data_IF_360882560770
#
_entry.id   IF_360882560770
#
_cell.length_a   1.000
_cell.length_b   1.000
_cell.length_c   1.000
_cell.angle_alpha   90.00
_cell.angle_beta   90.00
_cell.angle_gamma   90.00
#
_symmetry.space_group_name_H-M   'P 1'
#
loop_
_entity.id
_entity.type
_entity.pdbx_description
1 polymer ?
#
# COMPACT_ATOMS: atom_id res chain seq x y z
N UNK A 1 -7.06 18.86 17.85
CA UNK A 1 -7.68 17.19 17.28
C UNK A 1 -8.55 17.25 18.80
N UNK A 2 -9.86 16.83 18.68
CA UNK A 2 -10.85 16.15 19.62
C UNK A 2 -10.27 14.62 19.66
N UNK A 3 -10.33 14.55 21.12
CA UNK A 3 -10.14 12.77 21.27
C UNK A 3 -10.72 12.00 20.41
N UNK A 4 -11.83 11.71 20.30
CA UNK A 4 -12.51 11.01 19.24
C UNK A 4 -11.51 10.75 17.68
N UNK A 5 -11.22 11.91 17.15
CA UNK A 5 -10.08 11.88 15.96
C UNK A 5 -8.74 11.37 15.90
N UNK A 6 -8.42 11.33 17.37
CA UNK A 6 -7.20 10.06 17.74
C UNK A 6 -6.88 9.34 17.96
N UNK A 7 -8.21 8.66 18.61
CA UNK A 7 -8.80 7.25 18.90
C UNK A 7 -9.23 6.96 17.41
N UNK A 8 -9.81 7.38 16.76
CA UNK A 8 -9.75 7.11 15.59
C UNK A 8 -8.78 6.52 14.88
N UNK A 9 -7.82 7.90 14.30
CA UNK A 9 -6.57 7.39 13.57
C UNK A 9 -6.03 5.82 14.40
N UNK A 10 -5.52 6.04 15.47
CA UNK A 10 -4.89 4.91 16.08
C UNK A 10 -5.66 3.69 15.97
N UNK A 11 -7.29 3.42 16.39
CA UNK A 11 -7.76 2.46 15.90
C UNK A 11 -7.61 1.73 14.36
N UNK A 12 -7.46 2.72 13.28
CA UNK A 12 -7.14 2.95 12.22
C UNK A 12 -5.54 1.81 11.78
N UNK A 13 -4.80 2.89 12.55
CA UNK A 13 -3.36 2.12 12.19
C UNK A 13 -3.24 1.17 13.08
N UNK A 14 -3.73 0.48 14.32
CA UNK A 14 -3.61 -1.05 14.72
C UNK A 14 -4.14 -1.89 13.69
N UNK A 15 -5.38 -1.29 12.50
CA UNK A 15 -6.15 -1.84 12.29
C UNK A 15 -5.27 -2.36 10.51
N UNK A 16 -4.54 -1.38 10.44
CA UNK A 16 -3.33 -1.62 9.12
C UNK A 16 -2.04 -2.04 9.61
N UNK A 17 -1.38 -2.00 11.30
CA UNK A 17 -0.63 -2.88 12.02
C UNK A 17 -1.04 -4.60 11.56
N UNK A 18 -2.03 -4.64 12.27
CA UNK A 18 -2.84 -5.98 12.06
C UNK A 18 -2.94 -6.69 10.80
N UNK A 19 -3.43 -6.15 9.66
CA UNK A 19 -3.48 -6.65 8.32
C UNK A 19 -2.42 -6.78 7.77
N UNK A 20 -1.05 -5.66 7.97
CA UNK A 20 0.20 -5.84 7.35
C UNK A 20 0.97 -7.31 7.95
N UNK A 21 0.72 -7.04 9.28
CA UNK A 21 1.29 -8.40 9.80
C UNK A 21 0.86 -9.77 9.13
N UNK A 22 -0.58 -9.66 9.02
CA UNK A 22 -1.36 -10.47 9.07
C UNK A 22 -0.81 -11.24 7.40
N UNK A 23 -0.52 -10.32 6.44
CA UNK A 23 -0.24 -10.64 5.00
C UNK A 23 1.57 -11.36 4.89
N UNK A 24 1.97 -10.83 5.75
CA UNK A 24 3.25 -11.22 6.21
C UNK A 24 3.36 -13.02 6.65
N UNK A 25 2.45 -13.09 8.30
CA UNK A 25 2.71 -14.10 8.87
C UNK A 25 1.62 -15.18 8.61
N UNK A 26 0.53 -14.83 7.52
CA UNK A 26 -0.73 -16.21 7.62
C UNK A 26 -0.02 -17.11 6.64
N UNK A 27 -0.07 -18.45 6.56
CA UNK A 27 0.52 -19.44 5.51
C UNK A 27 -0.61 -19.72 4.40
N UNK A 28 -1.82 -19.56 4.25
CA UNK A 28 -2.64 -19.37 3.42
C UNK A 28 -3.04 -18.18 2.45
N UNK A 29 -2.95 -18.22 1.29
CA UNK A 29 -3.47 -17.44 0.15
C UNK A 29 -4.90 -16.39 0.47
N UNK A 30 -5.95 -17.21 1.17
CA UNK A 30 -6.76 -16.70 1.00
C UNK A 30 -7.13 -16.27 2.51
N UNK A 31 -6.35 -16.27 3.33
CA UNK A 31 -6.17 -15.79 4.84
C UNK A 31 -5.43 -14.50 4.41
N UNK A 32 -4.17 -14.44 3.88
CA UNK A 32 -3.24 -13.55 2.89
C UNK A 32 -3.69 -12.39 2.29
N UNK A 33 -4.59 -12.85 1.64
CA UNK A 33 -5.67 -12.01 0.96
C UNK A 33 -6.74 -10.75 1.86
N UNK A 34 -7.00 -11.61 2.92
CA UNK A 34 -8.53 -11.05 3.53
C UNK A 34 -7.29 -9.99 4.26
N UNK A 35 -6.08 -11.11 5.13
CA UNK A 35 -5.01 -9.23 5.72
C UNK A 35 -4.76 -8.23 5.03
N UNK A 36 -4.51 -8.55 3.40
CA UNK A 36 -4.23 -7.40 2.95
C UNK A 36 -5.34 -6.39 2.62
N UNK A 37 -6.85 -7.25 2.54
CA UNK A 37 -8.49 -6.13 2.66
C UNK A 37 -7.97 -5.46 4.05
N UNK A 38 -8.01 -6.14 5.53
CA UNK A 38 -8.01 -5.45 6.33
C UNK A 38 -6.39 -4.12 6.37
N UNK A 39 -5.77 -4.25 6.13
CA UNK A 39 -4.89 -3.21 5.94
C UNK A 39 -5.37 -2.51 5.23
N UNK A 40 -4.99 -2.58 4.35
CA UNK A 40 -6.09 -1.56 3.38
C UNK A 40 -6.97 -0.42 3.62
N UNK A 41 -8.55 -1.30 4.91
CA UNK A 41 -9.36 -0.86 5.50
C UNK A 41 -8.81 0.04 6.44
N UNK A 42 -7.63 -0.30 6.62
CA UNK A 42 -6.85 0.55 8.33
C UNK A 42 -5.77 2.08 7.75
N UNK A 43 -5.63 1.51 6.51
CA UNK A 43 -4.89 2.45 5.68
C UNK A 43 -5.87 3.84 5.31
N UNK A 44 -6.87 3.00 4.57
CA UNK A 44 -8.23 4.32 4.32
C UNK A 44 -8.65 5.07 5.18
N UNK A 45 -8.93 4.48 6.53
CA UNK A 45 -9.15 4.93 7.69
C UNK A 45 -7.94 6.17 8.03
N UNK A 46 -6.94 5.65 8.23
CA UNK A 46 -5.58 6.51 8.49
C UNK A 46 -5.69 7.92 7.55
N UNK A 47 -6.03 7.79 6.14
CA UNK A 47 -6.17 8.83 5.10
C UNK A 47 -7.29 9.73 5.66
N UNK A 48 -8.17 9.06 5.88
CA UNK A 48 -9.29 9.77 6.17
C UNK A 48 -9.14 10.79 7.36
N UNK A 49 -8.65 10.50 8.27
CA UNK A 49 -8.27 10.65 9.45
C UNK A 49 -7.18 11.56 9.31
N UNK A 50 -6.61 11.86 8.20
CA UNK A 50 -6.06 13.08 7.50
C UNK A 50 -6.38 14.01 6.54
N UNK A 51 -7.93 13.79 6.45
CA UNK A 51 -8.79 14.19 5.31
C UNK A 51 -8.03 14.53 4.06
N UNK A 52 -7.79 13.04 3.52
CA UNK A 52 -7.47 12.64 2.50
C UNK A 52 -8.25 11.67 1.61
N UNK A 53 -9.79 11.72 1.91
CA UNK A 53 -10.69 10.97 1.23
C UNK A 53 -10.57 10.70 -0.87
N UNK A 54 -10.17 11.36 -0.79
CA UNK A 54 -9.98 10.18 -2.16
C UNK A 54 -9.12 9.97 -2.74
N UNK A 55 -7.46 9.79 -1.65
CA UNK A 55 -6.92 8.49 -1.42
C UNK A 55 -7.38 7.56 -0.62
N UNK A 56 -8.19 7.94 0.34
CA UNK A 56 -8.48 7.05 1.03
C UNK A 56 -9.81 5.98 0.23
N UNK A 57 -10.39 6.78 -1.21
CA UNK A 57 -11.00 5.83 -1.65
C UNK A 57 -10.67 4.77 -2.82
N UNK A 58 -9.22 5.23 -3.17
CA UNK A 58 -8.17 4.70 -4.02
C UNK A 58 -7.50 3.55 -3.23
N UNK A 59 -7.03 3.65 -2.25
CA UNK A 59 -6.52 2.73 -1.47
C UNK A 59 -7.17 1.78 -0.98
N UNK A 60 -8.55 1.97 -0.55
CA UNK A 60 -9.31 1.02 -0.83
C UNK A 60 -9.58 0.03 -2.34
N UNK A 61 -10.03 0.45 -3.18
CA UNK A 61 -10.58 -0.09 -4.59
C UNK A 61 -8.83 -0.97 -4.86
N UNK A 62 -7.71 -0.55 -4.37
CA UNK A 62 -6.20 -1.00 -5.06
C UNK A 62 -6.21 -2.21 -4.30
N UNK A 63 -6.49 -1.90 -2.92
CA UNK A 63 -6.21 -3.08 -1.79
C UNK A 63 -7.10 -4.09 -1.90
N UNK A 64 -8.47 -3.55 -1.96
CA UNK A 64 -9.64 -4.52 -2.37
C UNK A 64 -9.01 -5.82 -3.71
N UNK A 65 -8.79 -5.18 -4.51
CA UNK A 65 -7.96 -5.78 -6.09
C UNK A 65 -7.13 -6.40 -5.59
N UNK A 66 -6.08 -5.94 -4.95
CA UNK A 66 -4.72 -6.87 -4.84
C UNK A 66 -5.34 -7.85 -3.73
N UNK A 67 -6.44 -8.01 -3.09
CA UNK A 67 -6.79 -9.39 -1.76
C UNK A 67 -7.54 -9.99 -2.78
N UNK A 68 -8.15 -9.78 -3.14
CA UNK A 68 -8.85 -10.42 -4.54
C UNK A 68 -7.89 -11.54 -5.53
N UNK A 69 -6.94 -10.85 -6.14
CA UNK A 69 -5.78 -11.12 -6.77
C UNK A 69 -4.73 -12.20 -5.87
N UNK A 70 -4.55 -11.87 -4.96
CA UNK A 70 -3.77 -12.66 -3.98
C UNK A 70 -4.60 -14.08 -3.29
N UNK A 71 -5.71 -13.55 -3.16
CA UNK A 71 -6.79 -14.74 -2.78
C UNK A 71 -6.97 -15.70 -3.77
N UNK A 72 -6.79 -15.25 -5.10
CA UNK A 72 -7.05 -16.15 -6.58
C UNK A 72 -6.70 -17.37 -5.93
N UNK A 73 -7.11 -18.31 -7.13
CA UNK A 73 -6.71 -19.86 -7.18
C UNK A 73 -5.68 -20.03 -8.02
N UNK A 74 -5.47 -18.89 -9.16
CA UNK A 74 -4.32 -18.72 -9.86
C UNK A 74 -2.90 -18.38 -9.47
N UNK A 75 -2.94 -17.51 -8.28
CA UNK A 75 -1.90 -17.12 -7.37
C UNK A 75 -0.89 -18.11 -7.05
N UNK A 76 0.17 -17.87 -7.42
CA UNK A 76 1.43 -18.96 -7.30
C UNK A 76 2.45 -18.41 -6.71
N UNK A 77 2.61 -18.36 -5.28
CA UNK A 77 3.47 -18.39 -4.56
C UNK A 77 4.78 -18.99 -5.25
N UNK A 78 5.61 -17.94 -5.43
CA UNK A 78 6.70 -18.62 -5.17
C UNK A 78 7.89 -18.42 -4.04
N UNK A 79 8.24 -19.82 -3.38
CA UNK A 79 8.43 -20.52 -2.74
C UNK A 79 10.02 -19.52 -2.11
N UNK A 80 10.22 -19.06 -1.46
CA UNK A 80 11.01 -18.12 -1.12
C UNK A 80 12.47 -19.13 -0.60
N UNK A 81 13.31 -19.91 -1.35
CA UNK A 81 14.18 -20.68 -0.57
C UNK A 81 15.22 -20.37 -0.10
N UNK A 82 14.89 -18.91 0.59
CA UNK A 82 15.93 -18.65 1.30
C UNK A 82 16.39 -19.29 2.46
N UNK A 83 17.71 -19.30 2.84
CA UNK A 83 18.47 -20.13 3.80
C UNK A 83 17.56 -19.51 5.23
N UNK A 84 18.06 -20.23 6.28
CA UNK A 84 17.38 -19.70 7.20
C UNK A 84 18.19 -18.90 8.04
N UNK A 85 19.40 -18.32 7.78
CA UNK A 85 20.71 -17.82 7.87
C UNK A 85 19.91 -15.92 6.79
N UNK A 86 19.63 -15.60 5.63
CA UNK A 86 19.33 -14.86 4.73
C UNK A 86 18.17 -14.77 5.33
N UNK A 87 17.05 -15.00 6.20
CA UNK A 87 15.59 -15.22 6.40
C UNK A 87 15.91 -14.01 7.51
N UNK A 88 16.55 -14.12 8.61
CA UNK A 88 17.44 -13.75 9.59
C UNK A 88 17.74 -12.48 9.72
N UNK A 89 18.82 -12.36 8.77
CA UNK A 89 19.81 -11.10 8.42
C UNK A 89 18.66 -10.34 7.53
N UNK A 90 17.29 -10.97 6.84
CA UNK A 90 16.81 -9.85 6.29
C UNK A 90 15.83 -8.97 7.50
N UNK A 91 14.98 -10.09 8.47
CA UNK A 91 14.35 -9.52 9.95
C UNK A 91 14.84 -8.66 10.38
N UNK A 92 16.77 -9.07 10.85
CA UNK A 92 17.34 -7.42 11.41
C UNK A 92 17.85 -6.60 11.04
N UNK A 93 17.58 -6.58 9.49
CA UNK A 93 17.67 -5.51 8.40
C UNK A 93 16.59 -4.72 8.91
N UNK A 94 15.33 -5.74 8.90
CA UNK A 94 14.05 -4.94 8.40
C UNK A 94 13.60 -4.00 9.79
N UNK A 95 13.82 -4.83 11.06
CA UNK A 95 14.11 -4.12 12.36
C UNK A 95 14.83 -3.04 12.62
N UNK A 96 16.22 -2.85 12.04
CA UNK A 96 16.99 -1.85 11.70
C UNK A 96 16.80 -0.71 11.19
N UNK A 97 15.76 -0.99 10.00
CA UNK A 97 15.38 0.23 9.22
C UNK A 97 13.67 0.94 10.13
N UNK A 98 13.49 -0.13 10.85
CA UNK A 98 12.24 0.20 11.58
C UNK A 98 12.90 1.21 12.34
N UNK A 99 13.67 0.65 13.42
CA UNK A 99 14.22 1.42 14.19
C UNK A 99 15.55 3.08 13.75
N UNK A 100 15.57 2.80 12.59
CA UNK A 100 16.11 4.07 11.62
C UNK A 100 15.05 5.13 11.80
N UNK A 101 14.34 4.63 10.88
CA UNK A 101 13.10 5.38 10.74
C UNK A 101 11.93 6.20 12.06
N UNK A 102 12.04 5.48 12.99
CA UNK A 102 11.21 5.50 14.36
C UNK A 102 12.42 6.50 15.45
N UNK A 103 13.54 6.24 15.18
CA UNK A 103 14.79 7.71 15.24
C UNK A 103 14.43 8.97 14.66
N UNK A 104 14.08 8.69 13.28
CA UNK A 104 13.88 9.77 12.73
C UNK A 104 12.87 10.75 12.94
N UNK A 105 11.75 9.75 13.12
CA UNK A 105 9.77 10.24 13.63
C UNK A 105 10.00 10.89 14.32
N UNK A 106 11.00 10.57 15.79
CA UNK A 106 11.36 11.07 16.90
C UNK A 106 11.82 12.45 17.24
N UNK A 107 13.14 12.34 16.27
CA UNK A 107 14.21 13.50 16.43
C UNK A 107 13.82 14.46 15.14
N UNK A 108 12.91 14.20 14.09
CA UNK A 108 13.23 14.78 12.75
C UNK A 108 12.16 16.08 13.24
N UNK A 109 12.74 17.31 12.85
CA UNK A 109 11.83 18.28 12.75
C UNK A 109 11.01 18.89 11.35
N UNK A 110 9.94 18.51 11.74
CA UNK A 110 9.01 18.26 10.29
C UNK A 110 8.41 19.94 10.39
N UNK A 111 8.51 20.43 9.15
CA UNK A 111 7.46 21.09 8.63
C UNK A 111 6.25 20.92 9.08
N UNK A 112 5.80 21.44 9.45
CA UNK A 112 4.00 21.51 9.69
C UNK A 112 3.47 22.69 9.10
N UNK A 113 2.36 22.28 8.26
CA UNK A 113 1.63 23.18 7.66
C UNK A 113 0.20 22.74 8.05
N UNK A 114 -0.62 23.90 8.05
CA UNK A 114 -1.95 23.94 8.56
C UNK A 114 -3.11 23.89 7.47
N UNK A 115 -3.26 22.49 6.64
CA UNK A 115 -3.85 22.29 5.65
C UNK A 115 -5.54 22.46 5.79
N UNK A 116 -6.08 23.96 4.98
CA UNK A 116 -7.43 23.66 5.13
C UNK A 116 -8.08 23.72 3.75
N UNK A 117 -7.93 22.07 3.23
CA UNK A 117 -8.46 21.81 2.44
C UNK A 117 -9.82 20.64 2.36
N UNK A 118 -11.22 21.03 1.66
CA UNK A 118 -11.91 19.80 1.50
C UNK A 118 -12.23 18.65 2.16
N UNK A 119 -12.46 17.86 1.99
CA UNK A 119 -12.52 16.22 2.21
C UNK A 119 -12.14 15.27 1.52
N UNK A 120 -12.50 15.42 0.03
CA UNK A 120 -11.98 15.57 -0.96
C UNK A 120 -11.79 16.50 -2.32
N UNK A 121 -9.89 16.17 -2.27
CA UNK A 121 -9.04 17.07 -2.78
C UNK A 121 -9.06 17.13 -4.37
N UNK A 122 -10.21 16.09 -5.22
CA UNK A 122 -9.80 15.57 -6.52
C UNK A 122 -9.46 16.84 -7.24
N UNK A 123 -9.83 17.75 -7.66
CA UNK A 123 -9.79 19.17 -8.38
C UNK A 123 -8.48 19.98 -8.42
N UNK A 124 -7.76 19.95 -7.15
CA UNK A 124 -6.26 20.06 -6.41
C UNK A 124 -5.51 18.81 -6.70
N UNK A 125 -6.12 17.68 -6.82
CA UNK A 125 -4.92 16.78 -7.52
C UNK A 125 -4.83 17.02 -8.58
N UNK A 126 -5.98 17.12 -9.92
CA UNK A 126 -6.37 17.35 -10.73
C UNK A 126 -4.94 18.85 -11.50
N UNK A 127 -5.37 19.88 -10.95
CA UNK A 127 -4.48 21.36 -11.11
C UNK A 127 -3.04 20.73 -11.24
N UNK A 128 -2.60 20.13 -9.91
CA UNK A 128 -1.13 19.45 -9.72
C UNK A 128 -0.88 18.67 -10.68
N UNK A 129 -1.23 17.81 -10.86
CA UNK A 129 -1.21 16.66 -12.11
C UNK A 129 -0.87 16.90 -13.36
N UNK A 130 -1.88 17.85 -13.66
CA UNK A 130 -1.33 18.51 -14.88
C UNK A 130 -0.81 19.68 -15.67
N UNK A 131 -0.98 20.63 -14.50
CA UNK A 131 -0.13 21.88 -14.41
C UNK A 131 1.41 21.52 -13.94
N UNK A 132 1.81 21.11 -13.08
CA UNK A 132 2.87 20.80 -12.99
C UNK A 132 3.83 19.37 -13.14
N UNK A 133 3.20 18.54 -12.94
CA UNK A 133 3.63 16.89 -12.84
C UNK A 133 2.56 16.10 -14.26
N UNK A 134 2.85 16.89 -15.61
CA UNK A 134 2.31 16.63 -16.24
C UNK A 134 3.26 15.06 -17.24
N UNK A 135 4.40 15.23 -16.90
CA UNK A 135 5.40 14.42 -17.38
C UNK A 135 5.27 13.51 -16.55
N UNK A 136 5.14 13.23 -15.13
CA UNK A 136 5.03 12.27 -14.11
C UNK A 136 3.71 11.50 -14.53
N UNK A 137 2.63 12.38 -14.98
CA UNK A 137 0.96 11.49 -15.42
C UNK A 137 1.27 10.73 -16.45
N UNK A 138 2.50 10.97 -17.30
CA UNK A 138 2.37 10.09 -18.95
C UNK A 138 3.34 8.99 -18.41
N UNK A 139 4.54 9.62 -17.77
CA UNK A 139 5.18 8.10 -17.37
C UNK A 139 4.37 7.21 -16.80
N UNK A 140 3.67 7.57 -15.92
CA UNK A 140 2.68 6.75 -15.23
C UNK A 140 1.98 5.62 -16.13
N UNK A 141 1.18 6.49 -17.16
CA UNK A 141 0.32 5.64 -18.11
C UNK A 141 1.25 4.80 -19.23
N UNK A 142 2.62 5.61 -19.34
CA UNK A 142 3.04 4.67 -19.89
C UNK A 142 3.53 3.17 -19.42
N UNK A 143 3.74 3.33 -18.43
CA UNK A 143 4.17 2.33 -16.80
C UNK A 143 2.65 1.15 -17.28
N UNK A 144 1.58 1.75 -17.00
CA UNK A 144 0.46 1.28 -17.57
C UNK A 144 0.26 0.23 -18.29
N UNK A 145 0.93 1.16 -19.49
CA UNK A 145 0.57 0.12 -20.69
C UNK A 145 1.54 -0.63 -20.95
N UNK A 146 2.91 -0.26 -20.41
CA UNK A 146 4.50 -1.53 -20.18
C UNK A 146 3.47 -3.24 -19.38
N UNK A 147 3.40 -2.10 -18.72
CA UNK A 147 2.67 -3.29 -17.39
C UNK A 147 1.72 -4.68 -18.11
N UNK A 148 0.56 -4.01 -18.92
CA UNK A 148 -0.31 -4.44 -19.42
C UNK A 148 -0.18 -5.46 -20.87
N UNK A 149 0.85 -4.41 -21.30
CA UNK A 149 1.33 -5.72 -22.65
C UNK A 149 2.23 -6.45 -22.36
N UNK A 150 3.27 -6.61 -21.28
CA UNK A 150 4.53 -7.54 -20.17
C UNK A 150 3.10 -8.76 -19.98
N UNK A 151 2.02 -7.96 -18.96
CA UNK A 151 1.43 -8.87 -18.63
C UNK A 151 0.03 -10.33 -19.79
N UNK A 152 -0.08 -9.47 -21.09
CA UNK A 152 -0.37 -10.25 -22.48
C UNK A 152 0.60 -10.90 -22.98
N UNK A 153 1.69 -10.56 -23.01
CA UNK A 153 2.64 -11.22 -23.53
C UNK A 153 3.16 -12.47 -22.62
N UNK A 154 3.03 -12.66 -21.46
CA UNK A 154 3.65 -13.37 -20.61
C UNK A 154 2.19 -14.40 -20.43
N UNK A 155 1.12 -14.02 -20.15
CA UNK A 155 0.14 -14.95 -20.40
C UNK A 155 0.10 -16.04 -21.81
N UNK A 156 0.36 -15.36 -23.13
CA UNK A 156 0.24 -16.05 -24.36
C UNK A 156 1.56 -16.74 -24.25
N UNK A 157 2.59 -16.84 -24.01
CA UNK A 157 3.78 -17.25 -23.70
C UNK A 157 3.61 -18.90 -22.93
N UNK A 158 2.65 -18.29 -21.87
CA UNK A 158 2.24 -19.62 -21.04
C UNK A 158 1.09 -20.56 -22.12
N UNK A 159 0.03 -20.13 -22.37
CA UNK A 159 -0.62 -20.61 -23.48
C UNK A 159 -0.07 -21.91 -24.52
N UNK A 160 1.05 -20.84 -25.18
CA UNK A 160 1.65 -21.91 -26.14
C UNK A 160 2.85 -22.87 -25.80
N UNK A 161 3.01 -22.73 -24.41
CA UNK A 161 3.93 -23.95 -23.73
C UNK A 161 3.08 -24.75 -23.47
N UNK A 162 1.74 -24.95 -23.30
CA UNK A 162 1.15 -25.95 -22.40
C UNK A 162 0.26 -26.60 -24.22
#
# INVERSE_FOLDING_TARGET
MDSLHAIGFYVSSGVLLAGALGVALLPGRGQRGAALGVAGLGLAGVFLFLSAGFAAGIALLCYAGAALLVAAPQYRSVENVASATWRQLGAIGAAGLLALLAYSAFRGDFASATFYGGAFGVAALGRLMFAHDALAVEAVALLGLVALAGATAAWRARERGR
#
